data_IF_355998720221
#
_entry.id   IF_355998720221
#
_cell.length_a   1.000
_cell.length_b   1.000
_cell.length_c   1.000
_cell.angle_alpha   90.00
_cell.angle_beta   90.00
_cell.angle_gamma   90.00
#
_symmetry.space_group_name_H-M   'P 1'
#
loop_
_entity.id
_entity.type
_entity.pdbx_description
1 polymer ?
#
# COMPACT_ATOMS: atom_id res chain seq x y z
N UNK A 1 12.36 35.70 -15.87
CA UNK A 1 13.44 36.11 -14.99
C UNK A 1 13.57 35.23 -13.41
N UNK A 2 12.58 35.15 -12.64
CA UNK A 2 12.79 34.23 -11.25
C UNK A 2 13.14 32.64 -11.53
N UNK A 3 12.80 32.00 -13.37
CA UNK A 3 13.53 30.77 -13.28
C UNK A 3 15.02 30.79 -13.16
N UNK A 4 15.71 31.62 -13.76
CA UNK A 4 16.80 31.45 -13.76
C UNK A 4 17.71 32.37 -13.26
N UNK A 5 16.79 32.78 -12.14
CA UNK A 5 17.69 33.11 -10.54
C UNK A 5 17.47 31.85 -9.87
N UNK A 6 16.38 31.39 -9.90
CA UNK A 6 16.70 29.64 -8.92
C UNK A 6 17.73 28.80 -9.63
N UNK A 7 18.21 28.68 -10.92
CA UNK A 7 18.80 27.75 -11.44
C UNK A 7 20.64 27.77 -11.04
N UNK A 8 20.94 29.40 -11.04
CA UNK A 8 21.80 30.23 -10.40
C UNK A 8 22.07 29.65 -9.03
N UNK A 9 21.30 29.58 -7.90
CA UNK A 9 21.24 29.29 -6.56
C UNK A 9 21.15 27.42 -6.57
N UNK A 10 21.50 26.68 -7.19
CA UNK A 10 21.46 25.54 -6.91
C UNK A 10 23.07 25.42 -7.57
N UNK A 11 24.21 25.73 -8.25
CA UNK A 11 25.07 25.50 -8.76
C UNK A 11 26.24 26.18 -8.15
N UNK A 12 26.05 27.49 -6.93
CA UNK A 12 26.97 27.30 -6.02
C UNK A 12 27.10 27.24 -4.83
N UNK A 13 26.64 26.72 -4.27
CA UNK A 13 26.40 25.84 -2.92
C UNK A 13 25.81 27.13 -1.57
N UNK A 14 25.27 27.91 -1.91
CA UNK A 14 24.98 29.59 -1.57
C UNK A 14 24.28 28.99 -0.29
N UNK A 15 23.17 27.99 -0.24
CA UNK A 15 22.18 27.60 0.59
C UNK A 15 22.58 27.69 1.68
N UNK A 16 23.86 27.49 2.58
CA UNK A 16 23.85 28.01 3.74
C UNK A 16 24.05 29.75 4.11
N UNK A 17 24.52 30.30 3.18
CA UNK A 17 24.53 31.74 3.14
C UNK A 17 23.23 32.48 3.03
N UNK A 18 22.19 31.38 2.79
CA UNK A 18 20.79 32.16 2.27
C UNK A 18 20.27 31.63 4.16
N UNK A 19 20.23 30.27 4.47
CA UNK A 19 19.69 30.07 5.41
C UNK A 19 20.15 30.91 6.94
N UNK A 20 21.05 31.18 6.84
CA UNK A 20 21.90 32.64 8.06
C UNK A 20 21.31 33.77 7.62
N UNK A 21 21.02 34.19 6.48
CA UNK A 21 20.03 35.61 6.20
C UNK A 21 18.40 35.59 6.55
N UNK A 22 17.92 33.92 6.16
CA UNK A 22 16.58 33.94 6.73
C UNK A 22 16.28 33.85 7.80
N UNK A 23 17.38 33.48 8.70
CA UNK A 23 17.22 33.22 10.49
C UNK A 23 17.69 34.52 11.29
N UNK A 24 18.09 35.47 10.12
CA UNK A 24 17.96 37.01 10.97
C UNK A 24 17.09 37.69 10.14
N UNK A 25 15.96 37.31 9.46
CA UNK A 25 14.54 38.47 9.13
C UNK A 25 13.68 37.45 10.42
N UNK A 26 13.65 38.15 11.28
CA UNK A 26 12.45 38.71 12.53
C UNK A 26 11.19 38.19 12.45
N UNK A 27 11.04 37.84 11.18
CA UNK A 27 9.48 38.12 10.46
C UNK A 27 9.13 37.46 9.73
N UNK A 28 8.77 35.35 9.54
CA UNK A 28 8.19 34.85 8.66
C UNK A 28 8.11 34.02 9.40
N UNK A 29 6.70 34.03 10.23
CA UNK A 29 6.02 32.70 10.66
C UNK A 29 6.02 31.71 10.45
N UNK A 30 6.36 31.10 11.15
CA UNK A 30 6.68 29.41 11.38
C UNK A 30 6.07 28.71 10.49
N UNK A 31 4.22 28.95 10.06
CA UNK A 31 3.74 28.02 9.39
C UNK A 31 4.47 27.77 7.87
N UNK A 32 5.01 28.90 7.38
CA UNK A 32 5.10 28.84 5.98
C UNK A 32 6.45 27.36 5.63
N UNK A 33 7.27 27.42 7.00
CA UNK A 33 7.95 26.18 6.75
C UNK A 33 7.98 25.04 6.89
N UNK A 34 6.91 25.08 7.47
CA UNK A 34 6.20 23.83 8.05
C UNK A 34 5.20 23.20 6.58
N UNK A 35 4.51 24.05 5.89
CA UNK A 35 4.00 23.34 4.18
C UNK A 35 5.32 23.56 3.47
N UNK A 36 6.42 23.99 3.74
CA UNK A 36 7.53 23.20 2.82
C UNK A 36 7.98 22.21 3.24
N UNK A 37 7.93 22.04 4.45
CA UNK A 37 8.43 20.31 4.61
C UNK A 37 7.37 19.50 4.56
N UNK A 38 6.12 19.41 4.12
CA UNK A 38 5.25 18.61 3.87
C UNK A 38 5.53 18.42 2.15
N UNK A 39 5.29 19.22 1.32
CA UNK A 39 6.08 19.02 -0.04
C UNK A 39 7.21 18.00 -0.69
N UNK A 40 8.40 17.83 0.58
CA UNK A 40 9.69 17.55 0.14
C UNK A 40 9.51 16.09 0.84
N UNK A 41 8.45 15.24 1.49
CA UNK A 41 8.41 14.00 0.90
C UNK A 41 6.45 13.65 1.42
N UNK A 42 6.55 12.71 0.22
CA UNK A 42 5.27 12.40 0.06
C UNK A 42 4.65 11.32 0.87
N UNK A 43 4.45 11.89 2.47
CA UNK A 43 3.77 11.07 2.98
C UNK A 43 2.31 11.72 3.69
N UNK A 44 1.54 10.59 3.35
CA UNK A 44 -0.25 11.02 3.43
C UNK A 44 -0.02 11.77 5.10
N UNK A 45 -0.83 12.85 5.28
CA UNK A 45 -1.28 13.36 5.99
C UNK A 45 -1.82 12.33 7.41
N UNK A 46 -1.24 12.41 8.43
CA UNK A 46 -2.19 11.34 9.31
C UNK A 46 -3.76 11.62 9.45
N UNK A 47 -3.46 12.69 9.18
CA UNK A 47 -5.56 13.00 9.51
C UNK A 47 -6.10 12.08 8.29
N UNK A 48 -5.60 11.83 7.06
CA UNK A 48 -6.23 11.17 5.91
C UNK A 48 -6.32 9.87 6.27
N UNK A 49 -6.19 9.11 7.16
CA UNK A 49 -6.16 7.87 7.90
C UNK A 49 -7.11 7.50 8.71
N UNK A 50 -7.56 9.07 9.57
CA UNK A 50 -8.70 8.90 10.37
C UNK A 50 -10.17 8.32 9.27
N UNK A 51 -9.79 8.79 8.57
CA UNK A 51 -11.39 7.68 7.08
C UNK A 51 -11.44 6.99 6.51
N UNK A 52 -9.74 6.17 6.58
CA UNK A 52 -8.99 4.83 6.39
C UNK A 52 -9.51 3.59 6.63
N UNK A 53 -10.66 3.04 6.26
CA UNK A 53 -11.47 1.42 7.22
C UNK A 53 -11.09 0.39 6.27
N UNK A 54 -9.96 0.32 5.77
CA UNK A 54 -9.05 -1.13 5.09
C UNK A 54 -9.06 -1.57 6.28
N UNK A 55 -9.44 -3.06 5.77
CA UNK A 55 -8.49 -3.91 6.93
C UNK A 55 -8.40 -5.30 6.52
N UNK A 56 -6.47 -4.74 6.63
CA UNK A 56 -5.68 -5.93 5.64
C UNK A 56 -6.03 -7.61 6.32
N UNK A 57 -5.75 -8.35 5.63
CA UNK A 57 -6.08 -9.73 5.56
C UNK A 57 -4.86 -10.07 6.06
N UNK A 58 -5.52 -10.98 6.98
CA UNK A 58 -4.57 -11.92 8.14
C UNK A 58 -3.41 -12.83 7.81
N UNK A 59 -4.45 -13.57 7.07
CA UNK A 59 -3.06 -14.34 6.91
C UNK A 59 -2.58 -14.05 4.80
N UNK A 60 -1.11 -13.67 5.02
CA UNK A 60 -0.12 -13.88 3.58
C UNK A 60 -0.16 -14.32 2.92
N UNK A 61 -0.28 -14.47 2.09
CA UNK A 61 -0.65 -15.71 0.53
C UNK A 61 0.89 -15.41 -0.23
N UNK A 62 0.99 -14.31 -0.39
CA UNK A 62 2.11 -13.34 -1.26
C UNK A 62 2.67 -12.37 -0.24
N UNK A 63 3.99 -12.10 -0.51
CA UNK A 63 4.33 -10.84 0.10
C UNK A 63 5.85 -10.87 -0.57
N UNK A 64 5.96 -9.59 -1.52
CA UNK A 64 7.00 -9.07 -2.28
C UNK A 64 7.70 -7.83 -2.25
N UNK A 65 8.29 -7.56 -1.66
CA UNK A 65 9.20 -6.13 -1.61
C UNK A 65 10.63 -6.08 -2.82
N UNK A 66 10.62 -7.04 -3.11
CA UNK A 66 11.89 -6.72 -4.76
C UNK A 66 13.27 -7.84 -4.05
N UNK A 67 13.74 -6.96 -2.67
CA UNK A 67 14.58 -6.79 -1.55
C UNK A 67 15.95 -7.88 -1.81
N UNK A 68 15.62 -9.25 -2.03
CA UNK A 68 16.33 -10.46 -2.27
C UNK A 68 16.39 -10.94 -4.33
N UNK A 69 15.58 -9.82 -4.74
CA UNK A 69 16.07 -9.89 -6.36
C UNK A 69 17.26 -9.59 -6.59
N UNK A 70 17.68 -9.98 -8.10
CA UNK A 70 18.43 -9.35 -8.75
C UNK A 70 17.98 -8.00 -9.76
N UNK A 71 18.70 -7.31 -9.99
CA UNK A 71 18.24 -5.71 -10.84
C UNK A 71 18.74 -6.67 -12.14
N UNK A 72 17.88 -5.92 -13.16
CA UNK A 72 17.81 -6.70 -14.40
C UNK A 72 17.24 -7.98 -14.51
N UNK A 73 16.40 -8.37 -14.01
CA UNK A 73 16.21 -9.95 -14.18
C UNK A 73 14.70 -10.15 -13.73
N UNK A 74 13.82 -11.20 -14.47
CA UNK A 74 12.72 -11.10 -13.93
C UNK A 74 12.74 -11.63 -12.90
N UNK A 75 11.48 -11.08 -11.17
CA UNK A 75 11.72 -11.45 -10.26
C UNK A 75 11.31 -12.74 -9.70
N UNK A 76 11.90 -13.80 -9.09
CA UNK A 76 11.55 -15.20 -9.03
C UNK A 76 9.81 -15.72 -8.52
N UNK A 77 9.58 -14.67 -8.07
CA UNK A 77 7.97 -14.99 -7.75
C UNK A 77 7.11 -14.13 -8.42
N UNK A 78 7.55 -13.69 -9.52
CA UNK A 78 6.90 -13.75 -10.90
C UNK A 78 6.51 -14.13 -11.58
N UNK A 79 5.50 -14.36 -12.93
CA UNK A 79 5.67 -14.67 -14.08
C UNK A 79 4.83 -13.75 -14.96
N UNK A 80 6.07 -13.40 -16.17
CA UNK A 80 5.93 -12.42 -17.11
C UNK A 80 5.00 -12.97 -18.21
N UNK A 81 3.90 -12.24 -18.12
CA UNK A 81 2.99 -12.84 -19.54
C UNK A 81 3.08 -12.03 -21.05
N UNK A 82 3.62 -10.49 -21.00
CA UNK A 82 3.36 -9.82 -21.62
C UNK A 82 4.64 -8.69 -21.44
N UNK A 83 5.23 -8.15 -22.56
CA UNK A 83 6.02 -7.07 -22.39
C UNK A 83 7.57 -7.29 -21.66
N UNK A 84 8.31 -6.73 -21.26
CA UNK A 84 9.58 -6.08 -20.97
C UNK A 84 9.15 -6.17 -19.19
N UNK A 85 9.15 -6.97 -18.28
CA UNK A 85 8.82 -7.19 -16.87
C UNK A 85 10.11 -7.59 -15.83
N UNK A 86 11.16 -6.72 -15.49
CA UNK A 86 11.89 -7.23 -14.62
C UNK A 86 12.25 -5.86 -13.27
N UNK A 87 12.81 -6.77 -12.32
CA UNK A 87 13.68 -6.15 -11.08
C UNK A 87 14.47 -4.72 -11.39
N UNK A 88 14.05 -3.30 -11.34
CA UNK A 88 14.20 -2.37 -11.76
C UNK A 88 14.91 -1.56 -10.14
N UNK A 89 15.97 -0.29 -10.36
CA UNK A 89 16.56 0.18 -9.49
C UNK A 89 15.94 1.79 -9.18
N UNK A 90 14.64 1.90 -8.62
CA UNK A 90 14.51 3.57 -7.88
C UNK A 90 14.76 3.86 -6.54
N UNK A 91 15.32 5.15 -6.66
CA UNK A 91 15.70 5.81 -5.31
C UNK A 91 16.57 5.15 -4.76
N UNK A 92 17.41 4.00 -4.66
CA UNK A 92 18.33 3.10 -4.32
C UNK A 92 17.42 2.07 -3.80
N UNK A 93 16.38 1.99 -3.98
CA UNK A 93 15.14 0.48 -3.89
C UNK A 93 14.82 -0.47 -5.15
N UNK A 94 14.90 -1.82 -4.80
CA UNK A 94 14.67 -2.64 -5.72
C UNK A 94 13.16 -2.54 -5.79
N UNK A 95 12.41 -2.08 -7.04
CA UNK A 95 11.08 -2.47 -7.68
C UNK A 95 11.00 -3.48 -8.90
N UNK A 96 9.54 -3.43 -8.93
CA UNK A 96 9.02 -4.28 -10.69
C UNK A 96 9.02 -3.24 -11.73
N UNK A 97 9.88 -3.67 -12.57
CA UNK A 97 9.73 -2.21 -13.63
C UNK A 97 8.88 -2.83 -14.78
N UNK A 98 7.81 -2.34 -15.38
CA UNK A 98 7.17 -2.44 -16.27
C UNK A 98 8.10 -1.80 -17.48
N UNK A 99 8.94 -1.85 -18.28
CA UNK A 99 9.59 -1.08 -19.40
C UNK A 99 9.42 -1.43 -21.01
N UNK A 100 8.55 -1.48 -21.19
CA UNK A 100 7.88 -1.12 -22.23
C UNK A 100 6.66 -1.39 -22.93
N UNK A 101 5.67 -1.29 -23.94
CA UNK A 101 4.14 -1.34 -24.00
C UNK A 101 3.73 -3.01 -23.38
N UNK A 102 2.36 -2.51 -22.89
CA UNK A 102 2.19 -3.85 -22.77
C UNK A 102 2.83 -4.91 -21.90
N UNK A 103 3.56 -4.21 -20.96
CA UNK A 103 4.33 -5.41 -19.63
C UNK A 103 3.20 -5.63 -18.58
N UNK A 104 3.35 -6.71 -18.58
CA UNK A 104 2.38 -7.84 -17.79
C UNK A 104 2.56 -8.91 -17.25
N UNK A 105 2.29 -9.17 -16.33
CA UNK A 105 2.60 -10.10 -14.88
C UNK A 105 1.76 -10.37 -13.76
N UNK A 106 2.15 -11.84 -13.52
CA UNK A 106 0.77 -12.43 -12.62
C UNK A 106 1.72 -12.93 -11.14
N UNK A 107 1.14 -13.35 -10.33
CA UNK A 107 1.79 -13.29 -8.81
C UNK A 107 2.16 -15.26 -9.12
N UNK A 108 3.22 -15.55 -8.91
CA UNK A 108 3.69 -17.00 -9.02
C UNK A 108 3.32 -17.23 -7.40
N UNK A 109 2.38 -17.59 -7.30
CA UNK A 109 1.16 -18.59 -5.92
C UNK A 109 2.41 -19.50 -5.60
N UNK A 110 2.48 -19.80 -4.36
CA UNK A 110 3.23 -21.36 -4.16
C UNK A 110 1.91 -22.57 -4.73
N UNK A 111 2.50 -23.56 -4.97
CA UNK A 111 1.76 -24.67 -5.59
C UNK A 111 0.89 -25.56 -4.28
N UNK A 112 -0.51 -25.28 -5.13
CA UNK A 112 -1.50 -25.45 -4.04
C UNK A 112 -2.26 -24.58 -3.12
N UNK A 113 -2.10 -23.55 -3.56
CA UNK A 113 -2.64 -22.15 -2.67
C UNK A 113 -3.56 -21.71 -3.55
N UNK A 114 -5.30 -21.93 -2.30
CA UNK A 114 -6.43 -21.85 -2.94
C UNK A 114 -6.71 -20.34 -2.30
N UNK A 115 -7.21 -19.55 -3.25
CA UNK A 115 -7.62 -17.91 -2.76
C UNK A 115 -9.22 -18.38 -2.13
N UNK A 116 -8.99 -17.53 -1.18
CA UNK A 116 -10.41 -18.10 -0.47
C UNK A 116 -11.74 -16.86 -1.00
N UNK A 117 -12.64 -16.39 -0.35
CA UNK A 117 -13.67 -15.37 -0.81
C UNK A 117 -13.29 -14.09 -0.36
N UNK A 118 -12.79 -14.14 0.80
CA UNK A 118 -12.14 -12.79 1.43
C UNK A 118 -10.77 -12.60 0.98
N UNK A 119 -10.10 -11.40 0.42
CA UNK A 119 -8.78 -11.19 -0.05
C UNK A 119 -8.66 -9.64 0.51
N UNK A 120 -7.23 -9.21 0.23
CA UNK A 120 -6.93 -8.26 0.19
C UNK A 120 -5.34 -7.96 -0.39
N UNK A 121 -5.63 -7.09 -1.58
CA UNK A 121 -4.78 -6.59 -2.40
C UNK A 121 -3.50 -5.03 -2.01
N UNK A 122 -2.70 -5.19 -1.60
CA UNK A 122 -1.58 -3.84 -1.28
C UNK A 122 -0.33 -3.77 -2.37
N UNK A 123 -0.29 -2.82 -2.58
CA UNK A 123 0.47 -2.11 -3.35
C UNK A 123 1.37 -0.73 -3.89
N UNK A 124 2.40 -0.33 -3.90
CA UNK A 124 2.56 1.04 -4.75
C UNK A 124 3.20 0.87 -5.60
N UNK A 125 2.76 2.04 -6.74
CA UNK A 125 3.20 2.25 -8.04
C UNK A 125 3.42 3.75 -8.37
N UNK A 126 4.76 3.95 -9.11
CA UNK A 126 4.60 4.72 -9.67
C UNK A 126 5.21 4.88 -11.28
N UNK A 127 4.19 6.35 -11.53
CA UNK A 127 4.83 6.77 -13.30
C UNK A 127 6.02 7.78 -13.04
N UNK A 128 6.58 7.25 -13.92
CA UNK A 128 7.64 7.83 -13.97
C UNK A 128 8.14 8.52 -15.49
N UNK A 129 8.53 9.95 -15.42
CA UNK A 129 8.97 10.42 -17.21
C UNK A 129 10.42 10.75 -17.15
N UNK A 130 11.56 9.76 -18.24
CA UNK A 130 12.48 10.28 -18.00
C UNK A 130 12.96 11.33 -18.81
N UNK A 131 12.47 11.86 -19.02
CA UNK A 131 13.07 13.16 -20.07
C UNK A 131 12.30 14.46 -19.69
N UNK A 132 11.22 14.52 -19.10
CA UNK A 132 10.32 15.69 -18.93
C UNK A 132 9.19 15.45 -17.68
N UNK A 133 9.01 16.65 -17.31
CA UNK A 133 7.18 16.81 -16.74
C UNK A 133 6.43 16.24 -17.24
N UNK A 134 5.31 15.87 -16.31
CA UNK A 134 4.16 15.11 -17.28
C UNK A 134 3.65 16.01 -18.29
N UNK A 135 3.62 17.31 -18.06
CA UNK A 135 2.99 18.26 -18.67
C UNK A 135 3.22 18.40 -20.11
N UNK A 136 5.24 18.31 -20.14
CA UNK A 136 5.66 18.34 -20.91
C UNK A 136 6.27 17.07 -22.02
N UNK A 137 5.65 15.96 -21.16
CA UNK A 137 5.66 14.58 -21.74
C UNK A 137 4.25 14.67 -22.65
N UNK A 138 3.01 15.11 -22.29
CA UNK A 138 1.71 14.90 -22.67
C UNK A 138 2.14 16.12 -24.10
N UNK A 139 2.55 17.20 -23.85
CA UNK A 139 2.59 18.17 -24.88
C UNK A 139 3.72 17.88 -25.69
N UNK A 140 4.63 16.43 -26.08
CA UNK A 140 5.70 16.10 -26.68
C UNK A 140 4.80 15.28 -27.35
N UNK A 141 3.63 14.64 -27.29
CA UNK A 141 2.83 13.71 -27.14
C UNK A 141 3.67 11.78 -27.27
N UNK A 142 4.49 12.03 -25.86
CA UNK A 142 5.54 10.52 -25.49
C UNK A 142 4.81 9.93 -24.31
N UNK A 143 3.54 11.30 -23.76
CA UNK A 143 2.59 10.65 -22.47
C UNK A 143 1.58 10.36 -23.45
N UNK A 144 0.82 8.77 -23.70
CA UNK A 144 -0.44 8.30 -24.30
C UNK A 144 -1.25 7.31 -23.60
N UNK A 145 -2.07 8.15 -22.04
CA UNK A 145 -3.08 7.59 -21.91
C UNK A 145 -3.09 6.17 -20.98
N UNK A 146 -1.70 6.47 -20.70
CA UNK A 146 -1.08 5.43 -19.41
C UNK A 146 -1.93 4.95 -18.31
N UNK A 147 -2.25 3.39 -18.13
CA UNK A 147 -3.35 2.80 -17.42
C UNK A 147 -2.57 1.98 -16.31
N UNK A 148 -2.64 1.43 -15.44
CA UNK A 148 -2.47 0.05 -14.88
C UNK A 148 -3.59 -0.93 -15.05
N UNK A 149 -3.56 -1.88 -15.01
CA UNK A 149 -4.75 -2.68 -15.57
C UNK A 149 -4.57 -4.09 -14.42
N UNK A 150 -5.56 -3.74 -13.70
CA UNK A 150 -5.65 -5.06 -12.55
C UNK A 150 -6.72 -5.69 -12.77
N UNK A 151 -6.16 -7.25 -12.98
CA UNK A 151 -7.53 -8.13 -13.64
C UNK A 151 -7.11 -9.33 -12.29
N UNK A 152 -8.57 -10.15 -12.30
CA UNK A 152 -8.50 -10.53 -10.98
C UNK A 152 -8.92 -12.02 -11.57
N UNK A 153 -8.95 -12.54 -12.65
CA UNK A 153 -9.47 -13.38 -13.58
C UNK A 153 -8.08 -14.52 -14.05
N UNK A 154 -8.51 -16.03 -15.14
CA UNK A 154 -7.36 -16.59 -15.10
C UNK A 154 -6.33 -16.18 -15.92
N UNK A 155 -4.91 -16.57 -15.26
CA UNK A 155 -3.78 -16.78 -16.10
C UNK A 155 -3.80 -16.39 -17.40
N UNK A 156 -4.50 -17.46 -17.46
CA UNK A 156 -4.22 -18.75 -19.35
C UNK A 156 -6.00 -17.85 -20.40
N UNK A 157 -6.41 -17.09 -19.63
CA UNK A 157 -7.68 -16.69 -20.29
C UNK A 157 -8.07 -15.37 -20.17
N UNK A 158 -7.13 -14.18 -20.68
CA UNK A 158 -8.14 -12.92 -20.59
C UNK A 158 -9.23 -12.90 -20.88
N UNK A 159 -9.83 -12.98 -21.77
CA UNK A 159 -11.16 -13.41 -22.60
C UNK A 159 -12.30 -14.51 -22.33
N UNK A 160 -12.42 -14.92 -21.23
CA UNK A 160 -13.36 -15.66 -20.73
C UNK A 160 -14.01 -15.77 -19.74
N UNK A 161 -15.19 -14.82 -19.50
CA UNK A 161 -15.39 -13.81 -18.43
C UNK A 161 -16.46 -14.45 -17.89
N UNK A 162 -16.84 -15.81 -18.30
CA UNK A 162 -17.72 -16.70 -17.25
C UNK A 162 -17.63 -17.08 -15.89
N UNK A 163 -16.35 -16.49 -15.26
CA UNK A 163 -16.01 -17.20 -14.12
C UNK A 163 -15.05 -15.99 -13.19
N UNK A 164 -15.43 -14.71 -13.79
CA UNK A 164 -14.72 -13.86 -13.18
C UNK A 164 -15.16 -13.33 -11.68
N UNK A 165 -14.85 -12.48 -10.92
CA UNK A 165 -15.27 -11.81 -9.66
C UNK A 165 -16.22 -10.62 -10.34
N UNK A 166 -17.50 -11.25 -10.22
CA UNK A 166 -18.55 -10.68 -10.49
C UNK A 166 -18.72 -10.07 -11.89
N UNK A 167 -19.59 -9.16 -11.90
CA UNK A 167 -19.45 -8.35 -13.48
C UNK A 167 -18.27 -7.53 -13.74
N UNK A 168 -17.10 -7.83 -13.31
CA UNK A 168 -15.73 -6.90 -13.39
C UNK A 168 -15.06 -8.14 -15.02
N UNK A 169 -15.58 -7.58 -16.15
CA UNK A 169 -15.19 -8.15 -16.85
C UNK A 169 -13.92 -7.61 -17.46
N UNK A 170 -13.54 -6.49 -17.26
CA UNK A 170 -12.82 -5.94 -17.51
C UNK A 170 -11.43 -5.05 -16.64
N UNK A 171 -11.74 -5.75 -15.38
CA UNK A 171 -10.90 -5.32 -14.17
C UNK A 171 -10.79 -3.79 -13.91
N UNK A 172 -10.01 -3.17 -13.33
CA UNK A 172 -9.59 -1.71 -12.97
C UNK A 172 -8.78 -1.65 -13.51
N UNK A 173 -8.72 -0.48 -13.96
CA UNK A 173 -8.12 1.06 -14.53
C UNK A 173 -7.78 1.91 -13.81
N UNK A 174 -6.46 2.14 -13.52
CA UNK A 174 -5.89 3.27 -12.83
C UNK A 174 -5.22 4.41 -13.91
N UNK A 175 -5.64 5.22 -14.36
CA UNK A 175 -4.58 6.16 -14.80
C UNK A 175 -3.90 6.77 -13.85
N UNK A 176 -2.85 7.41 -14.56
CA UNK A 176 -1.46 8.30 -14.57
C UNK A 176 -2.17 9.53 -13.67
N UNK A 177 -3.75 9.87 -13.85
CA UNK A 177 -4.43 11.61 -13.26
C UNK A 177 -4.66 10.76 -11.94
N UNK A 178 -4.56 9.38 -11.99
CA UNK A 178 -5.73 8.94 -10.86
C UNK A 178 -7.33 8.87 -11.19
N UNK A 179 -7.54 9.06 -12.07
CA UNK A 179 -8.82 8.49 -12.73
C UNK A 179 -8.86 6.52 -12.56
N UNK A 180 -9.99 6.44 -11.76
CA UNK A 180 -10.50 5.01 -11.96
C UNK A 180 -11.67 4.80 -12.91
N UNK A 181 -11.18 3.80 -13.78
CA UNK A 181 -12.04 3.18 -14.49
C UNK A 181 -12.34 1.91 -14.56
N UNK A 182 -13.73 0.92 -14.39
CA UNK A 182 -13.81 -0.34 -14.11
C UNK A 182 -14.27 -1.06 -15.60
N UNK A 183 -14.53 -0.49 -16.54
CA UNK A 183 -15.27 -0.96 -17.47
C UNK A 183 -16.52 -1.22 -17.90
N UNK A 184 -17.08 -2.14 -18.29
CA UNK A 184 -18.32 -2.49 -18.21
C UNK A 184 -19.29 -3.02 -17.65
N UNK A 185 -19.18 -2.89 -15.92
CA UNK A 185 -19.91 -2.90 -14.68
C UNK A 185 -21.31 -2.78 -15.01
N UNK A 186 -22.30 -3.61 -15.30
CA UNK A 186 -23.37 -3.20 -15.97
C UNK A 186 -24.86 -2.94 -14.91
N UNK A 187 -24.01 -2.83 -13.69
CA UNK A 187 -24.82 -2.34 -12.55
C UNK A 187 -25.58 -1.19 -12.96
N UNK A 188 -27.10 -0.82 -12.29
CA UNK A 188 -28.00 0.70 -12.50
C UNK A 188 -27.03 1.58 -11.50
N UNK A 189 -25.60 1.31 -10.96
CA UNK A 189 -25.10 2.08 -10.59
C UNK A 189 -24.46 3.06 -11.69
N UNK A 190 -25.04 4.39 -12.05
CA UNK A 190 -24.80 5.45 -12.22
C UNK A 190 -23.62 6.02 -11.87
N UNK A 191 -22.25 5.49 -12.07
CA UNK A 191 -20.87 6.24 -11.47
C UNK A 191 -21.37 7.25 -12.36
N UNK A 192 -21.58 8.52 -12.70
CA UNK A 192 -21.09 9.51 -13.13
C UNK A 192 -19.71 9.12 -12.31
N UNK A 193 -18.45 9.69 -13.68
CA UNK A 193 -17.33 9.75 -13.67
C UNK A 193 -17.16 10.44 -11.63
N UNK A 194 -16.59 9.63 -11.26
CA UNK A 194 -16.28 10.18 -9.97
C UNK A 194 -15.19 11.53 -9.40
N UNK A 195 -15.57 12.10 -10.89
CA UNK A 195 -14.87 13.89 -10.92
C UNK A 195 -16.02 14.40 -12.10
N UNK A 196 -16.82 15.47 -11.54
CA UNK A 196 -17.30 16.71 -12.93
C UNK A 196 -16.60 16.64 -13.72
N UNK A 197 -17.26 16.92 -15.25
CA UNK A 197 -16.50 17.17 -16.30
C UNK A 197 -15.51 18.52 -16.43
N UNK A 198 -15.66 18.98 -15.46
CA UNK A 198 -15.09 20.09 -14.70
C UNK A 198 -13.08 19.34 -14.84
N UNK A 199 -12.68 20.39 -15.61
CA UNK A 199 -11.01 20.52 -16.33
C UNK A 199 -9.83 20.80 -15.13
N UNK A 200 -10.54 20.28 -13.64
CA UNK A 200 -9.63 20.34 -12.53
C UNK A 200 -8.37 19.04 -13.09
N UNK A 201 -6.70 19.24 -13.00
CA UNK A 201 -6.16 18.25 -12.79
C UNK A 201 -5.81 17.82 -11.02
N UNK A 202 -7.02 17.19 -10.74
CA UNK A 202 -7.04 16.46 -9.46
C UNK A 202 -5.92 15.75 -9.21
N UNK A 203 -4.60 16.24 -8.85
CA UNK A 203 -3.35 15.73 -8.38
C UNK A 203 -2.76 15.02 -9.13
N UNK A 204 -1.91 15.53 -10.24
CA UNK A 204 -0.99 14.74 -10.87
C UNK A 204 0.05 13.49 -9.97
N UNK A 205 -0.41 12.34 -10.07
CA UNK A 205 0.38 10.99 -9.37
C UNK A 205 1.59 10.58 -10.37
N UNK A 206 1.81 11.48 -11.41
CA UNK A 206 3.29 11.24 -11.89
C UNK A 206 4.53 11.61 -10.84
N UNK A 207 5.41 11.09 -10.80
CA UNK A 207 6.93 11.64 -10.15
C UNK A 207 6.35 10.64 -8.62
N UNK A 208 5.28 10.50 -8.08
CA UNK A 208 4.94 9.85 -6.59
C UNK A 208 4.59 8.55 -7.12
N UNK A 209 4.93 8.19 -5.06
CA UNK A 209 4.17 7.04 -5.24
C UNK A 209 3.03 6.80 -4.89
N UNK A 210 2.26 6.20 -5.00
CA UNK A 210 0.86 6.06 -4.72
C UNK A 210 0.47 4.34 -4.38
N UNK A 211 -0.31 4.71 -3.13
CA UNK A 211 -0.67 3.10 -2.47
C UNK A 211 -2.00 2.87 -2.77
N UNK A 212 -1.85 1.48 -3.95
CA UNK A 212 -3.18 1.32 -4.21
C UNK A 212 -3.46 -0.27 -2.55
N UNK A 213 -4.75 0.19 -2.10
CA UNK A 213 -5.32 -1.15 -1.44
C UNK A 213 -6.60 -1.71 -2.12
N UNK A 214 -6.68 -2.80 -1.64
CA UNK A 214 -7.98 -3.43 -2.64
C UNK A 214 -8.66 -4.35 -1.90
N UNK A 215 -9.76 -4.38 -1.52
CA UNK A 215 -10.62 -5.20 -0.68
C UNK A 215 -11.91 -6.14 -1.39
N UNK A 216 -11.31 -6.89 -1.19
CA UNK A 216 -12.90 -8.11 -1.81
C UNK A 216 -13.38 -9.10 -0.51
N UNK A 217 -14.60 -9.03 -0.81
CA UNK A 217 -15.86 -9.85 -0.19
C UNK A 217 -16.48 -10.47 -0.64
N UNK A 218 -17.31 -11.09 -0.30
CA UNK A 218 -18.40 -11.89 -0.73
C UNK A 218 -19.33 -11.33 -1.41
N UNK A 219 -19.45 -9.97 -1.39
CA UNK A 219 -20.63 -9.67 -1.79
C UNK A 219 -20.14 -7.82 -2.16
N UNK A 220 -18.72 -7.50 -2.04
CA UNK A 220 -18.37 -6.26 -2.24
C UNK A 220 -16.45 -6.10 -2.85
N UNK A 221 -16.67 -5.32 -3.44
CA UNK A 221 -15.47 -4.96 -3.70
C UNK A 221 -14.45 -3.59 -3.19
N UNK A 222 -13.66 -3.09 -2.92
CA UNK A 222 -13.66 -1.48 -2.45
C UNK A 222 -11.86 -1.44 -2.82
N UNK A 223 -11.49 -0.43 -3.41
CA UNK A 223 -10.31 0.10 -3.80
C UNK A 223 -9.98 1.89 -2.69
N UNK A 224 -8.66 1.66 -2.86
CA UNK A 224 -8.10 2.86 -1.89
C UNK A 224 -7.20 3.51 -2.57
N UNK A 225 -6.76 4.73 -2.98
CA UNK A 225 -5.63 5.27 -3.08
C UNK A 225 -5.32 6.27 -1.87
N UNK A 226 -3.68 6.20 -1.84
CA UNK A 226 -3.42 6.93 -0.47
C UNK A 226 -4.14 7.08 0.63
N UNK A 227 -4.79 6.04 0.92
CA UNK A 227 -5.84 5.70 2.32
C UNK A 227 -7.09 6.44 2.01
N UNK A 228 -7.68 6.97 0.69
CA UNK A 228 -8.59 7.51 0.31
C UNK A 228 -9.17 6.57 -0.07
N UNK A 229 -10.45 6.15 0.23
CA UNK A 229 -11.71 5.41 -0.57
C UNK A 229 -11.89 5.90 -2.00
N UNK A 230 -11.71 5.34 -3.23
CA UNK A 230 -11.96 5.63 -4.50
C UNK A 230 -13.29 4.45 -4.75
N UNK A 231 -13.44 3.33 -4.76
CA UNK A 231 -14.87 2.69 -4.80
C UNK A 231 -14.87 1.66 -3.56
N UNK A 232 -16.21 1.84 -4.22
CA UNK A 232 -17.11 0.47 -3.32
C UNK A 232 -18.27 0.01 -3.97
N UNK A 233 -17.66 -0.98 -4.94
CA UNK A 233 -18.75 -1.69 -5.22
C UNK A 233 -19.13 -3.45 -5.30
N UNK A 234 -20.42 -3.37 -5.48
CA UNK A 234 -21.28 -4.71 -5.05
C UNK A 234 -20.22 -6.26 -6.09
N UNK A 235 -20.54 -7.08 -5.60
CA UNK A 235 -19.70 -8.23 -6.09
C UNK A 235 -21.14 -9.30 -6.11
N UNK A 236 -21.60 -9.68 -7.54
CA UNK A 236 -22.96 -10.65 -7.22
C UNK A 236 -22.60 -11.90 -7.28
N UNK A 237 -21.59 -12.50 -7.89
CA UNK A 237 -20.79 -13.98 -7.99
C UNK A 237 -19.56 -14.24 -7.99
N UNK A 238 -18.66 -14.86 -8.48
CA UNK A 238 -17.60 -15.73 -9.00
C UNK A 238 -16.87 -15.49 -7.57
N UNK A 239 -15.43 -15.71 -8.04
CA UNK A 239 -14.28 -15.93 -7.04
C UNK A 239 -12.96 -15.30 -7.72
N UNK A 240 -12.11 -14.76 -6.54
CA UNK A 240 -10.84 -14.08 -7.45
C UNK A 240 -9.94 -15.53 -7.71
N UNK A 241 -9.53 -15.27 -8.85
CA UNK A 241 -8.71 -16.45 -8.93
C UNK A 241 -7.18 -16.19 -9.51
N UNK A 242 -6.80 -14.62 -9.79
CA UNK A 242 -5.48 -14.38 -10.05
C UNK A 242 -5.34 -13.14 -9.63
N UNK A 243 -4.34 -11.79 -9.59
CA UNK A 243 -4.05 -10.77 -9.52
C UNK A 243 -3.30 -10.72 -10.63
N UNK A 244 -3.74 -10.11 -11.67
CA UNK A 244 -2.83 -9.98 -12.84
C UNK A 244 -2.39 -8.31 -12.52
N UNK A 245 -1.37 -7.94 -13.34
CA UNK A 245 -1.18 -6.67 -13.74
C UNK A 245 -0.30 -6.52 -14.86
N UNK A 246 -1.16 -5.24 -15.41
CA UNK A 246 -0.46 -4.95 -17.03
C UNK A 246 -0.75 -4.09 -16.78
N UNK A 247 0.55 -3.38 -17.29
CA UNK A 247 0.79 -1.21 -17.46
C UNK A 247 1.54 -1.04 -19.09
N UNK A 248 1.16 0.04 -18.89
CA UNK A 248 2.02 0.56 -20.26
C UNK A 248 3.64 1.40 -19.53
N UNK A 249 4.75 0.62 -19.93
CA UNK A 249 5.73 0.91 -19.79
C UNK A 249 6.43 1.91 -20.78
N UNK A 250 7.09 2.22 -21.20
CA UNK A 250 8.08 2.76 -21.89
C UNK A 250 7.36 2.69 -23.71
N UNK A 251 6.45 4.28 -23.78
CA UNK A 251 5.79 3.65 -25.49
C UNK A 251 7.00 3.65 -26.49
N UNK A 252 6.27 3.71 -27.62
CA UNK A 252 7.19 3.81 -28.75
C UNK A 252 8.21 4.29 -29.17
N UNK A 253 8.27 5.25 -27.93
CA UNK A 253 10.08 6.22 -28.20
C UNK A 253 10.59 5.75 -26.85
N UNK A 254 11.73 6.10 -26.84
CA UNK A 254 12.90 5.81 -25.46
C UNK A 254 12.90 6.04 -24.26
N UNK A 255 11.92 7.26 -24.83
CA UNK A 255 11.46 8.44 -23.52
C UNK A 255 10.17 8.42 -23.08
N UNK A 256 8.94 7.33 -23.09
CA UNK A 256 7.79 7.21 -22.61
C UNK A 256 7.76 7.58 -21.18
N UNK A 257 6.81 7.25 -20.66
CA UNK A 257 6.25 7.14 -19.25
C UNK A 257 7.05 5.37 -19.12
N UNK A 258 7.38 5.30 -17.70
CA UNK A 258 7.58 4.14 -17.40
C UNK A 258 6.81 3.81 -15.50
N UNK A 259 6.51 2.69 -15.75
CA UNK A 259 5.68 2.08 -14.66
C UNK A 259 6.20 1.53 -13.82
N UNK A 260 6.18 1.08 -12.60
CA UNK A 260 7.14 0.59 -11.32
C UNK A 260 5.91 0.13 -10.11
N UNK A 261 6.10 -1.03 -9.36
CA UNK A 261 5.41 -1.61 -8.85
C UNK A 261 6.04 -1.94 -7.48
N UNK A 262 5.86 -1.41 -6.00
CA UNK A 262 6.60 -2.07 -5.11
C UNK A 262 5.97 -2.56 -3.81
N UNK A 263 6.14 -3.31 -3.28
CA UNK A 263 5.61 -3.75 -1.76
C UNK A 263 4.22 -4.67 -2.07
N UNK A 264 4.36 -5.24 -2.86
CA UNK A 264 3.08 -6.55 -3.11
C UNK A 264 2.54 -7.37 -1.96
N UNK A 265 1.35 -6.90 -1.33
CA UNK A 265 1.07 -8.09 -0.46
C UNK A 265 -0.87 -8.50 -1.10
N UNK A 266 -0.83 -9.62 -1.18
CA UNK A 266 -2.17 -10.82 -1.23
C UNK A 266 -1.84 -11.21 0.11
N UNK A 267 -3.15 -11.23 0.67
CA UNK A 267 -3.75 -11.68 1.99
C UNK A 267 -5.04 -12.10 2.63
N UNK A 268 -5.52 -13.00 2.46
CA UNK A 268 -6.22 -13.54 3.03
C UNK A 268 -7.16 -12.95 4.49
N UNK A 269 -8.49 -12.63 4.29
CA UNK A 269 -9.13 -12.22 5.84
C UNK A 269 -9.57 -11.17 5.14
N UNK A 270 -9.32 -9.98 5.91
CA UNK A 270 -10.41 -8.46 6.15
C UNK A 270 -11.44 -8.56 6.84
N UNK A 271 -12.29 -9.63 7.81
CA UNK A 271 -13.23 -9.68 8.74
C UNK A 271 -12.85 -8.52 9.27
N UNK A 272 -14.31 -7.83 9.80
CA UNK A 272 -14.42 -6.70 11.10
C UNK A 272 -13.58 -7.45 12.10
N UNK A 273 -12.74 -6.37 12.53
CA UNK A 273 -12.03 -6.71 13.70
C UNK A 273 -13.08 -7.53 14.51
N UNK A 274 -13.76 -6.96 15.29
CA UNK A 274 -15.15 -7.39 16.04
C UNK A 274 -15.75 -8.90 16.00
N UNK A 275 -16.11 -9.10 14.62
CA UNK A 275 -16.21 -10.43 14.22
C UNK A 275 -15.29 -11.48 14.79
N UNK A 276 -14.16 -11.24 13.76
CA UNK A 276 -13.10 -12.25 14.23
C UNK A 276 -12.68 -12.84 15.86
N UNK A 277 -12.60 -11.33 16.84
CA UNK A 277 -12.49 -11.28 17.79
C UNK A 277 -13.61 -12.14 18.47
N UNK A 278 -15.37 -12.00 18.48
CA UNK A 278 -15.83 -12.76 18.99
C UNK A 278 -16.12 -14.18 18.53
N UNK A 279 -15.23 -14.66 17.81
CA UNK A 279 -15.43 -16.08 16.89
C UNK A 279 -13.74 -16.87 17.28
N UNK A 280 -12.94 -15.77 17.77
CA UNK A 280 -11.35 -16.63 17.78
C UNK A 280 -10.59 -16.09 19.56
N UNK A 281 -11.37 -14.95 20.14
CA UNK A 281 -11.16 -14.40 21.08
C UNK A 281 -9.62 -13.22 21.09
N UNK A 282 -9.25 -13.32 19.75
CA UNK A 282 -8.31 -12.79 19.78
C UNK A 282 -8.09 -11.75 17.85
N UNK A 283 -7.69 -10.84 17.68
CA UNK A 283 -7.29 -10.27 16.56
C UNK A 283 -5.64 -10.44 15.94
N UNK A 284 -5.56 -10.67 15.24
CA UNK A 284 -4.19 -10.44 14.52
C UNK A 284 -3.73 -9.24 13.75
N UNK A 285 -3.46 -8.21 14.06
CA UNK A 285 -3.62 -6.62 13.08
C UNK A 285 -2.68 -6.76 12.52
N UNK A 286 -2.78 -7.06 11.39
CA UNK A 286 -2.65 -6.72 10.03
C UNK A 286 -2.53 -4.89 9.93
N UNK A 287 -1.82 -4.51 8.86
CA UNK A 287 -0.96 -3.02 8.93
C UNK A 287 -0.67 -2.40 10.15
N UNK A 288 -0.40 -2.82 11.08
CA UNK A 288 0.43 -2.41 12.21
C UNK A 288 2.07 -2.64 11.52
N UNK A 289 2.79 -2.26 11.04
CA UNK A 289 4.24 -1.86 9.92
C UNK A 289 5.07 -1.16 11.06
N UNK A 290 6.52 -1.49 11.12
CA UNK A 290 7.67 -1.19 11.75
C UNK A 290 8.70 -0.69 10.68
N UNK A 291 9.38 0.03 10.98
CA UNK A 291 10.53 0.44 10.67
C UNK A 291 11.71 -0.66 10.81
N UNK A 292 12.46 -1.50 9.48
CA UNK A 292 13.35 -2.12 9.87
C UNK A 292 14.52 -2.47 11.35
N UNK A 293 13.79 -3.47 11.83
CA UNK A 293 14.91 -3.64 12.56
C UNK A 293 14.23 -3.06 13.95
N UNK A 294 13.62 -2.07 14.18
CA UNK A 294 13.20 -1.00 15.20
C UNK A 294 11.25 -1.41 15.42
N UNK A 295 11.26 -0.47 16.68
CA UNK A 295 10.04 -0.13 17.33
C UNK A 295 9.11 1.07 16.85
N UNK A 296 9.57 1.57 16.03
CA UNK A 296 9.22 2.97 15.50
C UNK A 296 7.96 2.42 14.50
N UNK A 297 7.11 2.71 15.21
CA UNK A 297 6.01 2.79 13.90
C UNK A 297 5.74 3.75 12.75
N UNK A 298 5.27 3.16 11.65
CA UNK A 298 4.99 3.63 9.94
C UNK A 298 3.85 4.43 10.27
N UNK A 299 3.96 5.45 9.51
CA UNK A 299 2.47 6.52 9.66
C UNK A 299 1.90 5.27 9.06
N UNK A 300 1.41 4.44 8.33
CA UNK A 300 0.58 3.65 7.47
C UNK A 300 -0.05 2.34 8.42
N UNK A 301 0.73 2.54 9.36
CA UNK A 301 -0.35 1.99 10.77
C UNK A 301 -1.87 2.55 11.42
N UNK A 302 -1.46 3.40 11.06
CA UNK A 302 -2.31 4.31 11.99
C UNK A 302 -4.33 3.99 11.22
N UNK A 303 -3.75 3.19 10.41
CA UNK A 303 -5.64 2.85 9.42
C UNK A 303 -5.75 1.54 10.55
N UNK A 304 -4.93 0.67 10.90
CA UNK A 304 -5.16 -0.15 11.49
C UNK A 304 -4.98 -0.20 12.55
N UNK A 305 -4.62 0.55 13.45
CA UNK A 305 -4.99 1.01 14.71
C UNK A 305 -6.50 2.21 14.99
N UNK A 306 -6.52 2.60 13.99
CA UNK A 306 -7.86 3.39 14.30
C UNK A 306 -8.92 2.26 14.49
N UNK A 307 -8.97 1.25 12.81
CA UNK A 307 -9.69 -0.20 13.55
C UNK A 307 -9.98 -0.64 14.78
N UNK A 308 -8.74 -0.76 15.37
CA UNK A 308 -8.59 -1.43 16.64
C UNK A 308 -9.52 -0.31 18.04
N UNK A 309 -8.75 1.21 17.88
CA UNK A 309 -9.92 2.41 18.20
C UNK A 309 -11.11 2.13 18.03
N UNK A 310 -11.79 2.05 16.96
CA UNK A 310 -13.44 2.31 16.88
C UNK A 310 -13.92 0.98 17.56
N UNK A 311 -13.74 -0.39 17.26
CA UNK A 311 -14.04 -1.39 18.16
C UNK A 311 -14.24 -1.41 19.41
N UNK A 312 -13.19 -0.49 20.04
CA UNK A 312 -13.01 -0.49 21.58
C UNK A 312 -13.70 0.61 22.24
N UNK A 313 -13.89 1.60 21.13
CA UNK A 313 -15.37 2.73 21.48
C UNK A 313 -16.56 1.93 21.55
N UNK A 314 -17.20 1.45 20.83
CA UNK A 314 -17.98 0.60 20.28
C UNK A 314 -17.91 -0.30 21.19
N UNK A 315 -17.29 -0.65 22.10
CA UNK A 315 -17.34 -1.62 23.17
C UNK A 315 -16.84 -1.58 24.47
N UNK A 316 -16.88 -0.86 25.06
CA UNK A 316 -16.41 -0.29 25.95
C UNK A 316 -16.07 -1.44 27.49
N UNK A 317 -16.38 -2.62 27.23
CA UNK A 317 -15.98 -3.75 27.72
C UNK A 317 -14.79 -4.45 28.00
N UNK A 318 -14.19 -4.15 26.43
CA UNK A 318 -13.00 -5.57 25.80
C UNK A 318 -11.92 -4.44 26.76
N UNK A 319 -11.02 -5.38 26.83
CA UNK A 319 -9.81 -5.66 27.28
C UNK A 319 -8.68 -6.50 26.82
N UNK A 320 -7.63 -6.05 26.30
CA UNK A 320 -6.92 -6.86 25.94
C UNK A 320 -4.90 -6.24 26.37
N UNK A 321 -4.52 -8.04 26.21
CA UNK A 321 -3.04 -8.16 25.86
C UNK A 321 -2.72 -8.20 24.75
N UNK A 322 -1.76 -6.45 24.26
CA UNK A 322 -1.06 -6.49 23.11
C UNK A 322 -0.02 -7.06 22.93
N UNK A 323 0.33 -7.82 22.23
CA UNK A 323 1.09 -8.88 21.84
C UNK A 323 1.98 -9.12 20.65
N UNK A 324 3.14 -8.62 20.82
CA UNK A 324 3.65 -9.04 19.78
C UNK A 324 5.12 -9.86 19.42
N UNK A 325 5.15 -10.43 18.23
CA UNK A 325 6.10 -11.31 17.97
C UNK A 325 6.91 -10.52 16.53
N UNK A 326 8.10 -11.67 16.19
CA UNK A 326 8.94 -11.34 15.62
C UNK A 326 8.92 -12.82 14.30
N UNK A 327 9.81 -12.63 13.56
CA UNK A 327 10.60 -13.88 12.64
C UNK A 327 11.43 -14.70 13.54
N UNK A 328 12.46 -15.47 13.03
CA UNK A 328 13.27 -16.23 13.63
C UNK A 328 14.73 -15.47 13.07
N UNK A 329 14.86 -14.20 12.72
CA UNK A 329 15.61 -13.57 12.10
C UNK A 329 16.49 -12.84 13.38
N UNK A 330 17.73 -13.10 13.72
CA UNK A 330 18.35 -12.47 14.98
C UNK A 330 18.52 -13.56 15.78
N UNK A 331 18.71 -12.91 17.19
CA UNK A 331 18.97 -13.58 18.24
C UNK A 331 17.53 -13.93 18.97
N UNK A 332 17.31 -14.98 20.02
CA UNK A 332 16.21 -14.47 21.11
C UNK A 332 15.65 -13.33 21.97
N UNK A 333 16.87 -12.68 22.65
CA UNK A 333 16.94 -12.15 23.43
C UNK A 333 16.67 -10.46 22.75
N UNK A 334 17.22 -10.60 21.80
CA UNK A 334 16.99 -9.24 20.77
C UNK A 334 15.56 -9.67 20.22
N UNK A 335 14.88 -10.77 20.19
CA UNK A 335 13.81 -10.69 19.50
C UNK A 335 12.34 -10.35 20.54
N UNK A 336 12.64 -11.12 21.49
CA UNK A 336 11.90 -10.60 22.48
C UNK A 336 11.55 -9.19 23.08
N UNK A 337 12.89 -8.31 22.92
CA UNK A 337 12.85 -6.77 23.14
C UNK A 337 12.46 -6.30 22.73
N UNK A 338 12.74 -6.32 21.37
CA UNK A 338 12.30 -5.99 20.28
C UNK A 338 10.55 -6.12 19.99
N UNK A 339 9.94 -7.27 20.13
CA UNK A 339 8.29 -7.72 20.16
C UNK A 339 8.31 -7.22 21.67
N UNK A 340 8.56 -7.09 22.85
CA UNK A 340 8.24 -5.99 24.22
C UNK A 340 8.42 -4.56 23.47
N UNK A 341 8.89 -4.18 23.11
CA UNK A 341 9.36 -2.65 22.86
C UNK A 341 7.86 -2.49 21.54
N UNK A 342 7.65 -3.17 20.66
CA UNK A 342 6.60 -2.96 19.62
C UNK A 342 5.07 -2.82 20.07
N UNK A 343 4.93 -3.76 21.31
CA UNK A 343 3.88 -4.15 21.82
C UNK A 343 3.32 -2.67 22.27
N UNK A 344 4.44 -1.95 23.32
CA UNK A 344 4.70 -1.03 24.17
C UNK A 344 4.20 0.19 23.43
N UNK A 345 4.94 0.35 21.99
CA UNK A 345 4.32 1.55 21.08
C UNK A 345 3.32 1.07 20.95
N UNK A 346 2.61 -0.30 20.15
CA UNK A 346 1.02 -0.03 19.97
C UNK A 346 0.02 0.65 20.48
N UNK A 347 0.49 -0.28 22.23
CA UNK A 347 -0.22 0.14 23.13
C UNK A 347 -0.46 1.82 23.89
N UNK A 348 0.96 2.26 23.60
CA UNK A 348 1.15 3.96 23.83
C UNK A 348 0.17 4.55 22.88
N UNK A 349 0.47 3.73 21.54
CA UNK A 349 -0.24 4.61 20.58
C UNK A 349 -1.71 4.72 20.77
N UNK A 350 -2.17 3.37 20.90
CA UNK A 350 -3.32 3.33 21.39
C UNK A 350 -4.54 4.27 22.78
N UNK A 351 -3.37 4.52 23.74
CA UNK A 351 -3.41 5.26 24.31
C UNK A 351 -3.92 7.05 23.72
N UNK A 352 -2.55 7.53 22.98
CA UNK A 352 -2.92 9.42 22.62
C UNK A 352 -4.34 8.96 21.95
N UNK A 353 -4.43 7.79 21.08
CA UNK A 353 -5.97 7.34 20.92
C UNK A 353 -7.07 7.59 21.18
N UNK A 354 -6.91 7.48 22.66
CA UNK A 354 -8.35 8.00 23.45
C UNK A 354 -9.03 6.79 24.37
N UNK A 355 -7.57 5.44 23.93
CA UNK A 355 -8.34 4.46 24.50
C UNK A 355 -7.55 4.44 26.20
N UNK A 356 -8.30 3.91 27.48
CA UNK A 356 -7.78 4.02 28.57
C UNK A 356 -6.74 2.67 28.58
N UNK A 357 -5.57 3.17 29.19
CA UNK A 357 -4.56 2.58 29.53
C UNK A 357 -4.60 1.21 30.34
N UNK A 358 -5.74 1.36 30.95
CA UNK A 358 -6.21 -0.02 32.10
C UNK A 358 -6.83 -0.90 31.33
N UNK A 359 -7.24 -0.69 30.14
CA UNK A 359 -7.83 -1.25 28.95
C UNK A 359 -6.98 -2.03 28.09
N UNK A 360 -5.76 -2.21 28.37
CA UNK A 360 -4.48 -2.81 27.93
C UNK A 360 -3.21 -2.76 28.69
N UNK A 361 -3.06 -3.95 28.56
CA UNK A 361 -1.92 -4.70 29.16
C UNK A 361 -0.78 -5.08 27.56
N UNK A 362 0.40 -5.46 27.84
CA UNK A 362 1.40 -5.76 26.79
C UNK A 362 2.36 -7.39 27.34
N UNK A 363 2.93 -7.95 25.87
CA UNK A 363 3.55 -8.69 26.01
C UNK A 363 4.53 -8.64 24.75
N UNK A 364 5.64 -8.88 25.05
CA UNK A 364 6.19 -10.13 23.97
C UNK A 364 6.78 -11.19 24.33
N UNK A 365 6.77 -11.59 22.47
CA UNK A 365 6.64 -12.97 22.60
C UNK A 365 7.86 -13.50 21.89
N UNK A 366 8.34 -12.40 21.39
CA UNK A 366 9.94 -13.15 20.37
C UNK A 366 9.57 -13.71 19.01
N UNK A 367 10.00 -14.77 18.97
CA UNK A 367 10.29 -16.13 17.72
C UNK A 367 9.26 -17.08 18.70
N UNK A 368 9.01 -17.19 19.93
CA UNK A 368 8.74 -18.28 20.25
C UNK A 368 7.09 -19.08 20.04
N UNK A 369 6.03 -18.21 19.29
CA UNK A 369 4.99 -18.35 19.11
C UNK A 369 4.97 -18.40 17.06
N UNK A 370 5.77 -18.79 16.47
CA UNK A 370 4.96 -18.66 15.04
C UNK A 370 4.07 -19.44 14.95
N UNK A 371 3.39 -18.80 13.92
CA UNK A 371 2.21 -18.90 13.36
C UNK A 371 2.09 -19.77 11.62
N UNK A 372 3.42 -19.42 11.04
CA UNK A 372 3.88 -19.64 9.46
C UNK A 372 5.24 -20.36 10.06
N UNK A 373 5.81 -20.51 8.84
CA UNK A 373 7.16 -21.70 8.70
C UNK A 373 8.16 -19.92 8.47
N UNK A 374 9.72 -20.09 9.44
CA UNK A 374 10.42 -18.87 9.14
C UNK A 374 11.03 -19.55 7.89
N UNK A 375 11.50 -19.93 7.08
CA UNK A 375 11.79 -20.34 5.94
C UNK A 375 11.70 -19.43 4.78
N UNK A 376 10.53 -18.78 4.50
CA UNK A 376 9.76 -18.05 3.54
C UNK A 376 9.92 -16.71 4.06
N UNK A 377 9.93 -15.58 3.35
CA UNK A 377 9.37 -14.42 3.20
C UNK A 377 7.84 -14.39 3.62
N UNK A 378 6.97 -14.82 2.90
CA UNK A 378 5.23 -14.74 3.44
C UNK A 378 4.83 -15.26 4.72
N UNK A 379 5.63 -16.70 5.10
CA UNK A 379 6.01 -17.17 6.24
C UNK A 379 6.59 -16.23 7.69
N UNK A 380 7.39 -15.87 7.38
CA UNK A 380 8.26 -14.93 7.97
C UNK A 380 7.60 -13.42 8.41
N UNK A 381 6.90 -12.88 7.34
CA UNK A 381 5.82 -11.55 7.25
C UNK A 381 4.41 -12.39 8.18
N UNK A 382 4.24 -13.56 8.11
CA UNK A 382 2.99 -13.68 9.09
C UNK A 382 3.63 -13.85 10.58
N UNK A 383 4.66 -14.07 10.75
CA UNK A 383 5.15 -14.15 12.20
C UNK A 383 5.28 -12.85 12.82
N UNK A 384 5.98 -11.78 11.56
CA UNK A 384 6.49 -10.44 12.44
C UNK A 384 4.79 -9.96 12.21
N UNK A 385 4.40 -10.10 13.72
CA UNK A 385 2.92 -9.75 13.50
C UNK A 385 2.63 -8.75 15.84
N UNK A 386 1.65 -8.19 15.89
CA UNK A 386 0.85 -7.71 16.44
C UNK A 386 -0.18 -8.74 16.59
N UNK A 387 -0.85 -8.64 17.92
CA UNK A 387 -2.11 -9.70 18.33
C UNK A 387 -3.12 -8.96 19.57
N UNK A 388 -4.20 -8.72 19.81
CA UNK A 388 -4.69 -8.34 20.43
C UNK A 388 -5.84 -9.59 21.04
N UNK A 389 -5.07 -9.73 22.06
CA UNK A 389 -5.81 -10.92 23.37
C UNK A 389 -6.86 -10.34 23.78
N UNK A 390 -8.13 -10.78 23.66
CA UNK A 390 -9.34 -10.81 24.51
C UNK A 390 -9.13 -10.96 25.99
N UNK A 391 -8.83 -9.94 27.28
CA UNK A 391 -8.88 -10.60 28.30
C UNK A 391 -10.59 -10.91 28.77
N UNK A 392 -10.80 -11.95 29.55
CA UNK A 392 -11.95 -12.16 30.19
C UNK A 392 -11.70 -11.02 31.58
N UNK A 393 -12.56 -10.78 32.00
CA UNK A 393 -12.55 -9.60 33.28
C UNK A 393 -12.72 -10.56 34.20
#
# INVERSE_FOLDING_TARGET
>A
MIKNLLKLFFEKNLFFLFLNKILAMRSLTIPLLFLILIRMNGQIPEKSYAKFDFIPGEKVLFDDNFQNERPDEIPSYWEVTGGRVETSIINGEKVLGFLDQNGAANLRLKKNTTLGNRLTFEFEYLWRNNKSSWIDAYNEGVFSGERIYINFGSPDDRYNLSEELGDLYEGIYISHTGVIDFGNFSGKYNMGKLMPETSEIYEDLCDKWVRVSISVTENSLRVYLNAQRVLNAPIKSGKLRNFHIEGDGVSIEENGSQLFVRQVRLAEGGIDPYKTLSIDGKIIARGINFESGKSTLKPESLGALNNIVQMMNAHPELKFEVSGHTDSDGNDASNLNLSTERAIVVKNKLISLGISGERLTTKGYGETKPISDNTTSEGKANNRRVEFLKINS
#
